data_IF_506986793428
#
_entry.id   IF_506986793428
#
_cell.length_a   1.000
_cell.length_b   1.000
_cell.length_c   1.000
_cell.angle_alpha   90.00
_cell.angle_beta   90.00
_cell.angle_gamma   90.00
#
_symmetry.space_group_name_H-M   'P 1'
#
loop_
_entity.id
_entity.type
_entity.pdbx_description
1 polymer ?
#
# COMPACT_ATOMS: atom_id res chain seq x y z
N UNK A 1 6.45 7.09 13.04
CA UNK A 1 6.44 5.89 11.67
C UNK A 1 7.47 6.65 10.63
N UNK A 2 8.22 5.86 9.90
CA UNK A 2 9.11 6.36 9.17
C UNK A 2 9.28 5.24 7.70
N UNK A 3 9.58 5.45 6.42
CA UNK A 3 10.36 4.63 5.87
C UNK A 3 11.79 4.38 5.98
N UNK A 4 11.71 2.40 6.29
CA UNK A 4 12.96 2.18 5.78
C UNK A 4 12.92 1.41 4.72
N UNK A 5 12.49 1.29 3.54
CA UNK A 5 12.92 0.53 2.30
C UNK A 5 11.88 1.05 1.31
N UNK A 6 12.53 1.33 0.22
CA UNK A 6 11.06 1.69 -0.86
C UNK A 6 11.90 1.14 -2.21
N UNK A 7 10.74 0.06 -2.97
CA UNK A 7 11.11 -0.72 -4.01
C UNK A 7 10.31 0.04 -5.23
N UNK A 8 11.14 0.53 -5.94
CA UNK A 8 10.06 0.74 -7.91
C UNK A 8 10.42 -0.13 -8.84
N UNK A 9 9.55 -0.30 -9.43
CA UNK A 9 9.46 -1.27 -10.55
C UNK A 9 8.80 -0.85 -11.44
N UNK A 10 9.27 -0.22 -12.78
CA UNK A 10 8.99 0.55 -14.04
C UNK A 10 7.50 1.64 -13.70
N UNK A 11 8.19 2.29 -12.80
CA UNK A 11 7.61 4.46 -12.60
C UNK A 11 8.67 4.76 -13.29
N UNK A 12 8.37 6.07 -14.54
CA UNK A 12 8.70 6.53 -15.07
C UNK A 12 9.96 6.63 -15.46
N UNK A 13 11.21 7.28 -15.14
CA UNK A 13 12.71 6.86 -15.61
C UNK A 13 13.04 5.57 -15.16
N UNK A 14 12.45 4.97 -14.38
CA UNK A 14 13.30 3.86 -12.85
C UNK A 14 12.49 2.17 -13.73
N UNK A 15 13.46 1.96 -14.25
CA UNK A 15 13.16 0.47 -14.28
C UNK A 15 12.86 -0.49 -13.12
N UNK A 16 14.06 -0.33 -12.48
CA UNK A 16 13.93 -1.24 -10.73
C UNK A 16 15.40 -0.06 -10.06
N UNK A 17 14.35 -0.01 -8.97
CA UNK A 17 15.37 0.46 -8.22
C UNK A 17 15.14 0.11 -6.59
N UNK A 18 15.87 0.03 -5.49
CA UNK A 18 15.57 -0.15 -4.06
C UNK A 18 16.80 0.82 -3.54
N UNK A 19 15.74 1.56 -2.71
CA UNK A 19 16.48 2.22 -1.75
C UNK A 19 16.35 2.66 -0.08
N UNK A 20 17.03 2.23 0.61
CA UNK A 20 17.30 2.00 2.02
C UNK A 20 17.30 3.45 3.03
N UNK A 21 15.82 4.04 3.53
CA UNK A 21 16.22 5.28 3.95
C UNK A 21 16.37 5.04 5.54
N UNK A 22 17.57 5.91 6.69
CA UNK A 22 17.92 5.67 7.85
C UNK A 22 18.03 7.45 8.43
N UNK A 23 17.32 7.23 9.42
CA UNK A 23 17.45 8.63 9.61
C UNK A 23 16.82 9.43 8.93
N UNK A 24 17.79 10.76 8.65
CA UNK A 24 17.66 11.46 8.11
C UNK A 24 18.13 11.11 6.86
N UNK A 25 17.32 11.17 5.66
CA UNK A 25 18.32 11.23 3.56
C UNK A 25 18.14 11.69 3.64
N UNK A 26 19.14 12.63 2.71
CA UNK A 26 19.40 13.62 1.66
C UNK A 26 19.56 13.29 0.37
N UNK A 27 18.65 13.69 -0.42
CA UNK A 27 18.98 12.89 -1.87
C UNK A 27 19.58 14.02 -2.92
N UNK A 28 20.78 14.18 -3.29
CA UNK A 28 21.30 14.72 -3.64
C UNK A 28 21.80 14.66 -5.23
N UNK A 29 21.50 15.19 -6.77
CA UNK A 29 22.03 14.91 -7.91
C UNK A 29 21.68 15.72 -8.34
N UNK A 30 21.84 15.85 -9.88
CA UNK A 30 21.49 17.09 -10.91
C UNK A 30 20.11 16.89 -11.29
N UNK A 31 19.71 17.98 -11.90
CA UNK A 31 18.50 18.06 -13.10
C UNK A 31 17.87 16.53 -13.02
N UNK A 32 16.79 16.47 -13.08
CA UNK A 32 16.40 15.02 -13.86
C UNK A 32 16.86 13.83 -13.59
N UNK A 33 17.49 13.41 -12.54
CA UNK A 33 17.86 12.05 -12.59
C UNK A 33 16.73 11.13 -11.71
N UNK A 34 15.54 11.76 -11.28
CA UNK A 34 14.89 11.15 -10.94
C UNK A 34 14.64 11.43 -9.16
N UNK A 35 15.09 12.63 -8.45
CA UNK A 35 14.83 12.79 -7.55
C UNK A 35 13.41 12.94 -6.79
N UNK A 36 12.96 14.12 -8.07
CA UNK A 36 11.54 13.78 -7.77
C UNK A 36 10.39 12.91 -7.80
N UNK A 37 11.24 12.03 -9.19
CA UNK A 37 10.15 10.91 -8.97
C UNK A 37 9.96 9.71 -7.81
N UNK A 38 11.25 9.91 -7.45
CA UNK A 38 11.39 8.71 -5.79
C UNK A 38 10.09 9.80 -4.72
N UNK A 39 10.55 10.76 -4.65
CA UNK A 39 9.22 11.44 -3.95
C UNK A 39 7.54 11.50 -4.16
N UNK A 40 7.16 11.15 -5.35
CA UNK A 40 5.95 11.03 -6.43
C UNK A 40 5.85 9.50 -6.16
N UNK A 41 6.91 8.63 -6.29
CA UNK A 41 6.86 6.95 -5.79
C UNK A 41 6.18 7.02 -4.03
N UNK A 42 6.77 7.45 -3.57
CA UNK A 42 6.21 7.86 -1.98
C UNK A 42 4.64 8.24 -2.05
N UNK A 43 4.45 9.32 -2.80
CA UNK A 43 3.74 9.98 -2.40
C UNK A 43 2.22 9.21 -2.69
N UNK A 44 2.53 8.40 -4.24
CA UNK A 44 1.67 7.25 -5.00
C UNK A 44 1.31 6.11 -3.81
N UNK A 45 2.35 5.46 -3.20
CA UNK A 45 1.81 4.66 -2.09
C UNK A 45 1.14 5.24 -0.72
N UNK A 46 2.07 6.56 -0.06
CA UNK A 46 1.70 6.96 1.08
C UNK A 46 0.55 7.88 0.87
N UNK A 47 0.19 8.62 -0.07
CA UNK A 47 -0.95 9.79 -0.24
C UNK A 47 -2.53 9.43 -0.54
N UNK A 48 -3.49 8.78 -0.02
CA UNK A 48 -4.74 8.55 -0.07
C UNK A 48 -5.50 9.65 -1.36
N UNK A 49 -4.87 10.69 -1.29
CA UNK A 49 -5.38 11.70 -1.97
C UNK A 49 -5.23 11.50 -3.93
N UNK A 50 -4.40 10.68 -3.85
CA UNK A 50 -3.85 10.16 -5.03
C UNK A 50 -4.38 8.74 -5.64
N UNK A 51 -4.37 7.92 -5.31
CA UNK A 51 -5.24 6.92 -5.08
C UNK A 51 -7.45 7.21 -5.77
N UNK A 52 -7.12 7.81 -4.68
CA UNK A 52 -9.21 8.31 -4.92
C UNK A 52 -9.18 9.30 -6.30
N UNK A 53 -7.72 9.88 -6.98
CA UNK A 53 -8.31 10.39 -8.46
C UNK A 53 -8.96 9.40 -9.32
N UNK A 54 -9.51 9.75 -10.36
CA UNK A 54 -9.80 9.20 -11.60
C UNK A 54 -9.48 10.02 -12.85
N UNK A 55 -7.93 9.17 -13.67
CA UNK A 55 -7.62 7.79 -12.91
C UNK A 55 -6.64 8.09 -12.18
N UNK A 56 -5.92 7.17 -10.98
CA UNK A 56 -5.02 7.05 -10.10
C UNK A 56 -3.96 7.39 -10.36
N UNK A 57 -3.51 6.81 -11.87
CA UNK A 57 -1.83 7.01 -12.25
C UNK A 57 -2.42 7.23 -13.92
N UNK A 58 -1.13 8.08 -14.45
CA UNK A 58 -1.45 8.06 -15.97
C UNK A 58 -0.15 7.48 -17.03
N UNK A 59 -0.40 7.77 -18.11
CA UNK A 59 -0.03 6.73 -19.12
C UNK A 59 2.02 7.36 -18.92
N UNK A 60 2.16 8.26 -18.59
CA UNK A 60 3.31 9.06 -17.92
C UNK A 60 3.83 8.21 -16.76
N UNK A 61 3.42 7.96 -15.77
CA UNK A 61 3.87 7.63 -14.74
C UNK A 61 4.03 5.92 -14.83
N UNK A 62 4.12 5.42 -16.16
CA UNK A 62 4.68 4.44 -16.35
C UNK A 62 6.06 4.30 -17.14
N UNK A 63 7.08 3.04 -17.04
CA UNK A 63 8.25 3.66 -17.69
C UNK A 63 8.15 4.17 -19.22
N UNK A 64 8.57 5.48 -19.43
CA UNK A 64 8.62 5.69 -20.88
C UNK A 64 7.67 5.46 -21.25
N UNK A 65 6.41 5.59 -20.51
CA UNK A 65 4.77 5.78 -21.09
C UNK A 65 4.82 3.95 -21.77
N UNK A 66 5.65 3.04 -21.41
CA UNK A 66 5.90 1.82 -21.99
C UNK A 66 4.57 0.74 -20.56
N UNK A 67 3.55 1.27 -20.69
CA UNK A 67 2.34 0.50 -20.16
C UNK A 67 1.73 -0.49 -20.42
N UNK A 68 2.28 -1.17 -22.06
CA UNK A 68 2.20 -2.37 -23.09
C UNK A 68 3.54 -2.75 -23.31
N UNK A 69 3.55 -4.01 -23.58
CA UNK A 69 4.72 -4.59 -24.03
C UNK A 69 5.02 -4.72 -26.00
N UNK A 70 5.70 -4.95 -26.47
CA UNK A 70 5.90 -4.71 -27.97
C UNK A 70 4.34 -5.53 -28.37
N UNK A 71 3.66 -6.34 -28.18
CA UNK A 71 2.97 -7.23 -28.58
C UNK A 71 1.35 -5.92 -28.28
N UNK A 72 1.37 -5.64 -27.82
CA UNK A 72 0.35 -4.48 -27.53
C UNK A 72 -0.94 -4.94 -26.79
N UNK A 73 -0.61 -6.36 -26.37
CA UNK A 73 -1.88 -6.46 -25.21
C UNK A 73 -1.41 -7.04 -24.21
N UNK A 74 -0.14 -7.16 -23.99
CA UNK A 74 0.46 -7.32 -22.60
C UNK A 74 0.61 -6.02 -21.91
N UNK A 75 -0.33 -5.72 -20.44
CA UNK A 75 0.11 -4.58 -20.07
C UNK A 75 1.71 -5.02 -18.99
N UNK A 76 1.94 -4.11 -18.73
CA UNK A 76 3.44 -4.22 -18.22
C UNK A 76 2.92 -3.10 -16.41
N UNK A 77 3.14 -3.89 -15.27
CA UNK A 77 2.38 -3.46 -14.05
C UNK A 77 3.61 -2.77 -14.19
N UNK A 78 3.28 -1.20 -12.83
CA UNK A 78 4.23 -0.45 -12.09
C UNK A 78 3.80 -1.11 -10.94
N UNK A 79 5.00 -1.06 -10.18
CA UNK A 79 5.04 -1.64 -8.61
C UNK A 79 5.89 -0.87 -8.03
N UNK A 80 5.26 -0.31 -6.78
CA UNK A 80 6.22 0.51 -5.51
C UNK A 80 5.67 -0.23 -4.39
N UNK A 81 6.87 -0.58 -3.83
CA UNK A 81 6.73 -1.05 -2.25
C UNK A 81 7.51 -0.72 -1.06
N UNK A 82 7.14 -0.19 -0.44
CA UNK A 82 6.88 0.72 1.08
C UNK A 82 7.01 0.01 2.07
N UNK A 83 8.10 0.21 2.69
CA UNK A 83 8.41 -0.67 3.97
C UNK A 83 8.06 0.61 5.33
N UNK A 84 7.46 0.31 5.91
CA UNK A 84 7.52 1.59 7.30
C UNK A 84 7.80 0.57 8.43
N UNK A 85 8.67 1.49 9.14
CA UNK A 85 8.88 1.21 10.29
C UNK A 85 8.41 2.09 11.50
N UNK A 86 8.99 1.95 13.07
CA UNK A 86 8.52 3.09 14.08
C UNK A 86 7.04 3.26 13.93
N UNK A 87 6.46 2.21 13.79
CA UNK A 87 4.79 2.87 13.84
C UNK A 87 4.28 3.18 15.35
N UNK A 88 2.85 3.66 15.03
CA UNK A 88 2.35 4.26 16.42
C UNK A 88 1.76 3.18 16.58
N UNK A 89 1.14 2.88 18.22
CA UNK A 89 0.71 1.83 18.86
C UNK A 89 -0.88 1.78 18.01
N UNK A 90 -1.55 3.13 17.73
CA UNK A 90 -2.63 3.13 16.82
C UNK A 90 -3.02 2.18 15.45
N UNK A 91 -1.57 2.63 14.69
CA UNK A 91 -1.16 1.57 13.36
C UNK A 91 -1.67 0.08 13.80
N UNK A 92 -0.34 -0.08 14.93
CA UNK A 92 -0.01 -1.33 15.00
C UNK A 92 -1.46 -1.84 15.47
N UNK A 93 -2.28 -1.36 16.38
CA UNK A 93 -3.94 -2.50 16.19
C UNK A 93 -4.74 -2.25 15.10
N UNK A 94 -4.45 -1.24 14.79
CA UNK A 94 -5.10 -0.93 13.54
C UNK A 94 -5.12 -1.92 12.32
N UNK A 95 -3.76 -2.39 12.20
CA UNK A 95 -3.07 -2.98 11.27
C UNK A 95 -2.25 -4.35 11.50
N UNK A 96 -3.00 -5.32 12.93
CA UNK A 96 -2.07 -5.97 13.98
C UNK A 96 -2.32 -7.24 12.63
N UNK A 97 -3.08 -7.48 11.96
CA UNK A 97 -3.20 -8.65 10.96
C UNK A 97 -2.16 -8.53 9.87
N UNK A 98 -1.71 -7.42 9.31
CA UNK A 98 -0.53 -7.07 7.81
C UNK A 98 0.33 -6.42 8.91
N UNK A 99 0.83 -6.54 10.35
CA UNK A 99 2.18 -6.35 10.65
C UNK A 99 3.36 -7.72 10.17
N UNK A 100 4.46 -7.10 10.11
CA UNK A 100 5.85 -7.99 9.25
C UNK A 100 7.03 -7.27 10.15
N UNK A 101 7.99 -8.82 10.42
CA UNK A 101 8.84 -8.17 11.24
C UNK A 101 10.01 -7.79 10.25
N UNK A 102 10.79 -6.43 10.69
CA UNK A 102 11.76 -6.19 9.76
C UNK A 102 13.05 -6.21 10.75
N UNK A 103 14.04 -6.94 9.96
CA UNK A 103 15.27 -6.71 10.89
C UNK A 103 16.54 -5.56 10.18
N UNK A 104 16.96 -4.65 10.76
CA UNK A 104 17.63 -3.35 10.75
C UNK A 104 18.79 -3.98 10.21
N UNK A 105 19.63 -4.70 10.29
CA UNK A 105 20.69 -5.21 9.75
C UNK A 105 20.69 -5.22 8.79
N UNK A 106 20.18 -6.20 8.14
CA UNK A 106 19.85 -7.45 6.95
C UNK A 106 18.97 -6.07 6.05
N UNK A 107 18.42 -5.42 6.69
CA UNK A 107 17.43 -4.83 5.67
C UNK A 107 16.63 -5.26 5.19
N UNK A 108 15.62 -6.26 5.50
CA UNK A 108 14.84 -7.24 5.11
C UNK A 108 13.35 -7.33 6.08
N UNK A 109 12.47 -7.98 5.52
CA UNK A 109 11.65 -8.72 6.30
C UNK A 109 11.82 -10.05 6.26
N UNK A 110 11.54 -10.16 7.70
CA UNK A 110 11.46 -12.15 7.81
C UNK A 110 9.98 -12.72 7.88
N UNK A 111 10.52 -13.88 7.34
CA UNK A 111 9.91 -15.18 6.61
C UNK A 111 9.17 -15.54 7.90
N UNK A 112 7.88 -16.39 7.20
CA UNK A 112 6.91 -16.86 8.03
C UNK A 112 7.70 -18.00 9.39
N UNK A 113 8.88 -18.50 9.20
CA UNK A 113 9.85 -19.27 9.63
C UNK A 113 10.82 -18.51 10.56
N UNK A 114 11.27 -17.56 10.01
CA UNK A 114 12.42 -16.68 11.12
C UNK A 114 11.76 -15.65 12.79
N UNK A 115 10.19 -15.93 13.10
CA UNK A 115 9.36 -15.33 13.63
C UNK A 115 9.87 -15.60 15.38
N UNK A 116 10.66 -16.48 15.23
CA UNK A 116 11.38 -17.11 16.27
C UNK A 116 12.79 -15.99 16.85
N UNK A 117 13.28 -15.14 15.55
CA UNK A 117 14.14 -13.87 16.22
C UNK A 117 13.44 -13.13 16.22
N UNK A 118 11.94 -12.73 16.68
CA UNK A 118 11.32 -11.54 16.65
C UNK A 118 11.83 -10.87 18.46
N UNK A 119 12.45 -11.12 18.85
CA UNK A 119 13.03 -11.37 19.94
C UNK A 119 14.72 -10.79 20.05
N UNK A 120 14.89 -10.91 18.75
CA UNK A 120 16.30 -9.93 18.43
C UNK A 120 16.50 -8.32 18.19
N UNK A 121 17.24 -7.68 19.17
CA UNK A 121 17.08 -6.36 19.68
C UNK A 121 17.34 -5.18 18.35
N UNK A 122 17.55 -6.48 17.02
CA UNK A 122 17.64 -5.68 15.26
C UNK A 122 16.27 -6.31 14.79
N UNK A 123 15.28 -6.59 15.25
CA UNK A 123 13.76 -6.66 14.87
C UNK A 123 13.18 -5.69 15.09
N UNK A 124 12.20 -5.33 14.36
CA UNK A 124 11.50 -4.18 14.65
C UNK A 124 9.86 -4.59 14.00
N UNK A 125 8.80 -4.24 14.40
CA UNK A 125 7.08 -4.10 13.52
C UNK A 125 7.32 -3.35 12.28
N UNK A 126 7.47 -3.91 11.42
CA UNK A 126 7.10 -3.13 9.87
C UNK A 126 5.50 -2.98 9.40
N UNK A 127 5.55 -2.51 9.00
CA UNK A 127 4.25 -2.48 7.55
C UNK A 127 4.62 -2.04 6.06
N UNK A 128 4.43 -3.14 5.13
CA UNK A 128 4.94 -3.36 4.54
C UNK A 128 3.58 -2.44 3.05
N UNK A 129 3.29 -2.15 2.56
CA UNK A 129 2.45 -1.36 1.22
C UNK A 129 3.27 -1.55 -0.12
N UNK A 130 2.48 -2.10 -0.68
CA UNK A 130 2.81 -2.55 -2.34
C UNK A 130 1.63 -1.76 -3.33
N UNK A 131 1.99 -0.50 -3.75
CA UNK A 131 1.00 0.08 -4.68
C UNK A 131 1.41 -0.47 -6.22
N UNK A 132 0.24 -1.56 -6.40
CA UNK A 132 0.69 -1.79 -7.95
C UNK A 132 -0.85 -1.21 -8.53
N UNK A 133 -0.25 -0.87 -9.86
CA UNK A 133 -0.99 -0.06 -11.11
C UNK A 133 -0.62 -0.89 -12.93
N UNK A 134 -1.33 -0.48 -13.38
CA UNK A 134 -1.54 -1.75 -14.47
C UNK A 134 -2.86 -0.73 -15.34
N UNK A 135 -2.50 -0.94 -16.89
CA UNK A 135 -3.56 -0.62 -17.98
C UNK A 135 -4.42 -1.85 -18.27
N UNK A 136 -5.79 -1.60 -17.90
CA UNK A 136 -6.46 -2.26 -18.57
C UNK A 136 -7.02 -2.39 -19.73
N UNK A 137 -7.19 -3.01 -20.72
CA UNK A 137 -7.35 -3.07 -22.18
C UNK A 137 -8.82 -3.37 -22.35
N UNK A 138 -9.61 -3.97 -21.70
CA UNK A 138 -11.12 -4.03 -21.49
C UNK A 138 -11.24 -2.77 -21.25
N UNK A 139 -11.37 -2.11 -20.28
CA UNK A 139 -12.18 -1.12 -20.07
C UNK A 139 -11.47 0.04 -19.92
N UNK A 140 -10.03 0.03 -21.11
CA UNK A 140 -9.42 1.13 -21.47
C UNK A 140 -9.12 2.59 -20.23
N UNK A 141 -8.87 1.93 -19.54
CA UNK A 141 -8.52 2.75 -18.00
C UNK A 141 -7.22 2.00 -17.66
N UNK A 142 -6.96 2.95 -16.64
CA UNK A 142 -5.64 2.92 -15.83
C UNK A 142 -6.50 2.83 -14.31
N UNK A 143 -5.64 1.51 -13.66
CA UNK A 143 -6.16 0.79 -12.12
C UNK A 143 -4.84 1.18 -11.40
N UNK A 144 -5.01 1.34 -10.27
CA UNK A 144 -3.93 1.08 -9.18
C UNK A 144 -4.61 0.82 -7.97
N UNK A 145 -4.55 0.02 -6.84
CA UNK A 145 -4.36 -0.51 -6.31
C UNK A 145 -3.00 -0.71 -5.02
N UNK A 146 -3.40 -0.22 -3.73
CA UNK A 146 -2.72 -0.56 -2.56
C UNK A 146 -3.03 -1.56 -1.76
N UNK A 147 -2.07 -2.28 -1.55
CA UNK A 147 -2.45 -3.96 -0.46
C UNK A 147 -1.16 -3.49 0.33
N UNK A 148 -1.12 -4.70 1.70
CA UNK A 148 -0.61 -4.82 2.58
C UNK A 148 0.31 -6.20 1.95
N UNK A 149 1.61 -5.78 2.00
CA UNK A 149 2.81 -6.78 1.72
C UNK A 149 2.26 -8.18 2.12
N UNK A 150 2.25 -8.90 3.50
CA UNK A 150 1.71 -9.59 3.77
C UNK A 150 0.50 -9.88 2.97
N UNK A 151 -0.40 -9.65 2.56
CA UNK A 151 -1.63 -10.05 1.69
C UNK A 151 -1.20 -10.50 0.30
N UNK A 152 0.20 -9.93 -0.34
CA UNK A 152 0.47 -10.28 -1.50
C UNK A 152 1.37 -11.74 -1.22
N UNK A 153 1.95 -12.22 -0.73
CA UNK A 153 2.25 -13.58 -0.25
C UNK A 153 1.56 -14.99 -0.24
N UNK A 154 0.19 -14.34 -0.32
CA UNK A 154 -1.01 -15.30 -0.09
C UNK A 154 -1.57 -15.94 -1.47
N UNK A 155 -0.81 -16.32 -2.45
CA UNK A 155 -1.07 -16.29 -3.83
C UNK A 155 -2.86 -16.99 -4.08
N UNK A 156 -3.66 -17.20 -3.08
CA UNK A 156 -5.01 -17.66 -3.13
C UNK A 156 -5.82 -16.45 -2.02
N UNK A 157 -5.86 -15.34 -1.60
CA UNK A 157 -6.10 -14.76 -0.91
C UNK A 157 -6.09 -12.93 -1.99
N UNK A 158 -7.82 -12.80 -2.55
CA UNK A 158 -7.56 -11.39 -3.00
C UNK A 158 -7.26 -10.48 -2.59
N UNK A 159 -6.49 -9.57 -3.02
CA UNK A 159 -6.00 -8.52 -2.07
C UNK A 159 -6.69 -7.76 -1.09
N UNK A 160 -6.16 -7.59 0.00
CA UNK A 160 -7.03 -6.80 0.93
C UNK A 160 -6.53 -5.19 0.48
N UNK A 161 -7.91 -4.38 0.22
CA UNK A 161 -7.63 -3.00 0.12
C UNK A 161 -7.39 -2.46 1.45
N UNK A 162 -6.62 -1.44 1.58
CA UNK A 162 -6.64 -0.69 2.81
C UNK A 162 -7.74 0.59 2.70
N UNK A 163 -8.66 -0.04 4.35
CA UNK A 163 -9.81 0.64 4.33
C UNK A 163 -9.21 2.13 3.89
N UNK A 164 -10.34 2.73 3.02
CA UNK A 164 -10.05 4.49 2.93
C UNK A 164 -11.09 4.78 3.75
N UNK A 165 -10.78 6.18 4.72
CA UNK A 165 -11.98 6.58 5.71
C UNK A 165 -13.11 6.50 5.39
N UNK A 166 -13.91 6.52 4.30
CA UNK A 166 -15.27 6.70 3.87
C UNK A 166 -15.87 5.54 4.74
N UNK A 167 -14.97 4.40 4.72
CA UNK A 167 -15.70 2.83 5.24
C UNK A 167 -16.01 2.67 6.50
N UNK A 168 -15.14 3.72 7.69
CA UNK A 168 -15.40 4.26 9.07
C UNK A 168 -16.71 4.71 9.97
N UNK A 169 -17.25 5.45 8.73
CA UNK A 169 -18.53 6.35 8.48
C UNK A 169 -20.06 5.54 8.30
N UNK A 170 -19.66 4.19 7.98
CA UNK A 170 -21.23 3.51 7.63
C UNK A 170 -21.33 2.16 8.66
N UNK A 171 -19.90 1.87 9.18
CA UNK A 171 -20.50 0.75 10.02
C UNK A 171 -20.73 0.88 11.90
N UNK A 172 -20.86 2.57 11.25
CA UNK A 172 -21.96 3.00 12.86
C UNK A 172 -23.69 3.06 12.53
N UNK A 173 -23.80 2.84 11.51
CA UNK A 173 -25.65 3.32 11.26
C UNK A 173 -25.78 2.25 10.70
N UNK A 174 -25.93 1.21 11.60
CA UNK A 174 -27.29 -0.44 12.08
C UNK A 174 -27.33 0.20 12.90
N UNK A 175 -28.16 0.40 13.70
CA UNK A 175 -29.02 0.59 15.09
C UNK A 175 -30.24 0.26 14.42
N UNK A 176 -30.53 -0.88 15.14
CA UNK A 176 -32.15 -1.69 15.33
C UNK A 176 -33.22 -0.20 15.22
N UNK A 177 -33.97 -0.55 14.23
CA UNK A 177 -35.08 0.45 13.97
C UNK A 177 -36.24 -0.67 13.73
N UNK A 178 -35.95 -1.16 14.83
CA UNK A 178 -37.46 -2.18 15.49
C UNK A 178 -38.39 -1.30 16.32
N UNK A 179 -39.41 -0.57 15.31
CA UNK A 179 -40.07 0.47 16.38
C UNK A 179 -41.29 -0.16 17.10
N UNK A 180 -41.62 0.24 17.77
CA UNK A 180 -42.77 0.47 19.22
C UNK A 180 -44.14 0.26 18.76
N UNK A 181 -44.44 -0.97 18.74
CA UNK A 181 -46.02 -1.01 18.48
C UNK A 181 -46.41 -1.15 19.26
N UNK A 182 -47.55 0.34 19.60
CA UNK A 182 -48.24 0.61 20.40
C UNK A 182 -49.67 -0.09 19.86
N UNK A 183 -50.17 -1.09 20.34
CA UNK A 183 -51.55 -1.83 20.78
C UNK A 183 -51.99 -2.26 21.66
N UNK A 184 -53.33 -1.14 22.13
CA UNK A 184 -54.45 -1.42 23.17
C UNK A 184 -54.88 -2.95 22.86
N UNK A 185 -54.66 -3.38 24.55
CA UNK A 185 -56.12 -3.80 24.90
C UNK A 185 -55.83 -4.58 25.86
N UNK A 186 -56.93 -4.34 27.43
CA UNK A 186 -57.39 -4.34 28.47
C UNK A 186 -56.68 -5.73 28.73
N UNK A 187 -56.64 -6.41 30.27
CA UNK A 187 -57.01 -6.97 30.94
C UNK A 187 -56.48 -6.72 32.54
N UNK A 188 -57.83 -6.71 33.10
CA UNK A 188 -58.21 -7.10 34.62
C UNK A 188 -56.83 -6.65 36.10
#
# INVERSE_FOLDING_TARGET
>A
MRVSRLGIENFRGIKKAELHFSGHTLLIGGNNVGKSTICEALDLVLGPDRLNRTPPVEEFDFRNAGYLNEDGETPVPLRIEVVLVDLTDDIKKLCAANLEFWHKADKRVLGEGEIGNADDPNVELCLRLITAAQYDIEEDQFFAKTIYGRSDDDDDADPRSIPTKEGLNNSAAAGDNSAPDWGDDRCS
#
